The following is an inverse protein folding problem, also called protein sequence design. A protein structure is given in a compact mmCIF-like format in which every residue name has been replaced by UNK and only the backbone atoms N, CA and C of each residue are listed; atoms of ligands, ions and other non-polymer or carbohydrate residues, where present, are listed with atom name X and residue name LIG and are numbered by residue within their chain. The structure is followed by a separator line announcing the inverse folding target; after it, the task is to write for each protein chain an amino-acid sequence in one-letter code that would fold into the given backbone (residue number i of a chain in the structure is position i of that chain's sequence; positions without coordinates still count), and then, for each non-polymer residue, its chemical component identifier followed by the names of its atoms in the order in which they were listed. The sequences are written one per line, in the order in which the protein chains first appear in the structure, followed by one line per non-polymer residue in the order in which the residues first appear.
data_IF_078516118664
#
_entry.id   IF_078516118664
#
_cell.length_a   1.000
_cell.length_b   1.000
_cell.length_c   1.000
_cell.angle_alpha   90.00
_cell.angle_beta   90.00
_cell.angle_gamma   90.00
#
_symmetry.space_group_name_H-M   'P 1'
#
loop_
_entity.id
_entity.type
_entity.pdbx_description
1 polymer ?
#
# COMPACT_ATOMS: atom_id res chain seq x y z
N UNK A 1 -20.13 18.71 15.55
CA UNK A 1 -18.81 18.89 15.36
C UNK A 1 -18.38 18.78 13.76
N UNK A 2 -18.77 19.85 13.28
CA UNK A 2 -18.71 20.04 11.13
C UNK A 2 -17.81 20.60 10.64
N UNK A 3 -16.60 19.95 10.40
CA UNK A 3 -15.24 20.44 9.76
C UNK A 3 -15.63 20.29 8.17
N UNK A 4 -16.00 21.39 7.21
CA UNK A 4 -16.26 21.60 5.54
C UNK A 4 -14.90 21.27 5.13
N UNK A 5 -14.59 19.61 5.51
CA UNK A 5 -13.66 19.28 4.67
C UNK A 5 -13.95 19.44 3.41
N UNK A 6 -12.64 19.21 2.27
CA UNK A 6 -12.79 19.14 0.64
C UNK A 6 -12.25 18.20 -0.24
N UNK A 7 -11.12 17.15 1.19
CA UNK A 7 -10.24 16.54 0.44
C UNK A 7 -9.32 15.81 1.37
N UNK A 8 -8.82 14.64 1.10
CA UNK A 8 -7.30 14.34 1.64
C UNK A 8 -6.18 13.77 1.23
N UNK A 9 -5.36 13.46 1.07
CA UNK A 9 -4.05 12.75 0.75
C UNK A 9 -3.43 11.62 1.47
N UNK A 10 -3.27 10.77 1.07
CA UNK A 10 -2.54 9.72 1.81
C UNK A 10 -1.41 9.41 1.58
N UNK A 11 -0.28 9.90 2.63
CA UNK A 11 0.87 9.61 3.44
C UNK A 11 1.43 7.85 2.68
N UNK A 12 1.97 7.43 1.79
CA UNK A 12 2.76 8.12 0.60
C UNK A 12 2.15 7.30 -0.76
N UNK A 13 2.36 8.14 -1.72
CA UNK A 13 2.10 7.45 -3.06
C UNK A 13 2.98 6.13 -3.40
N UNK A 14 4.43 6.42 -3.37
CA UNK A 14 5.46 5.40 -3.33
C UNK A 14 6.53 6.06 -1.71
N UNK A 15 6.98 4.31 -1.48
CA UNK A 15 7.79 4.32 -0.34
C UNK A 15 9.15 5.55 -0.62
N UNK A 16 9.23 5.87 0.21
CA UNK A 16 10.71 7.41 0.71
C UNK A 16 11.06 7.01 1.51
N UNK A 17 12.46 7.73 1.61
CA UNK A 17 12.86 7.99 2.81
C UNK A 17 12.25 8.37 3.93
N UNK A 18 11.82 7.82 5.08
CA UNK A 18 11.36 7.98 6.15
C UNK A 18 12.16 8.55 7.47
N UNK A 19 12.49 9.76 7.07
CA UNK A 19 13.41 10.45 8.14
C UNK A 19 14.08 10.16 9.34
N UNK A 20 12.94 9.31 10.22
CA UNK A 20 13.54 8.85 11.65
C UNK A 20 13.86 7.23 11.31
N UNK A 21 13.41 6.41 10.10
CA UNK A 21 13.68 5.13 10.45
C UNK A 21 14.23 4.47 9.00
N UNK A 22 14.59 5.85 8.21
CA UNK A 22 15.27 5.87 7.03
C UNK A 22 14.42 5.07 5.82
N UNK A 23 15.20 3.91 5.59
CA UNK A 23 14.31 3.08 4.40
C UNK A 23 13.39 1.64 5.26
N UNK A 24 13.80 1.52 6.41
CA UNK A 24 13.32 0.32 7.10
C UNK A 24 11.77 0.12 6.50
N UNK A 25 11.19 1.56 7.39
CA UNK A 25 9.97 1.83 7.37
C UNK A 25 9.61 2.01 5.70
N UNK A 26 8.49 1.81 5.56
CA UNK A 26 7.56 1.83 4.01
C UNK A 26 6.00 2.08 4.17
N UNK A 27 5.31 3.44 3.73
CA UNK A 27 4.65 4.01 3.95
C UNK A 27 3.64 3.74 3.07
N UNK A 28 4.21 3.79 1.44
CA UNK A 28 3.89 4.10 0.17
C UNK A 28 2.76 3.12 -0.22
N UNK A 29 1.92 3.47 -1.11
CA UNK A 29 0.88 2.38 -1.49
C UNK A 29 1.60 1.89 -2.70
N UNK A 30 2.58 1.95 -2.85
CA UNK A 30 3.39 1.44 -3.81
C UNK A 30 5.00 1.12 -3.59
N UNK A 31 5.39 -0.10 -3.37
CA UNK A 31 6.92 -0.49 -2.67
C UNK A 31 7.79 -0.29 -4.37
N UNK A 32 9.19 0.27 -3.64
CA UNK A 32 10.30 0.84 -4.74
C UNK A 32 11.27 -0.28 -3.95
N UNK A 33 11.74 -1.01 -5.41
CA UNK A 33 12.54 -1.73 -5.38
C UNK A 33 13.92 -0.76 -5.72
N UNK A 34 14.81 -1.13 -4.32
CA UNK A 34 16.21 0.02 -4.27
C UNK A 34 17.37 -0.55 -4.96
N UNK A 35 17.10 -1.71 -4.89
CA UNK A 35 18.08 -3.04 -5.52
C UNK A 35 17.78 -3.13 -7.24
N UNK A 36 17.23 -2.39 -7.40
CA UNK A 36 17.18 -2.53 -9.41
C UNK A 36 17.51 -0.83 -9.39
N UNK A 37 18.72 -0.98 -10.44
CA UNK A 37 19.05 0.32 -10.81
C UNK A 37 17.94 1.43 -11.26
N UNK A 38 16.80 0.73 -12.38
CA UNK A 38 15.65 1.49 -12.86
C UNK A 38 14.36 1.89 -11.77
N UNK A 39 14.67 1.60 -10.23
CA UNK A 39 14.17 1.44 -9.38
C UNK A 39 12.37 1.16 -9.35
N UNK A 40 11.93 0.17 -9.94
CA UNK A 40 10.54 -0.59 -10.42
C UNK A 40 9.86 -0.56 -9.08
N UNK A 41 8.85 0.17 -9.64
CA UNK A 41 7.49 0.18 -8.20
C UNK A 41 6.42 -0.92 -8.56
N UNK A 42 6.51 -1.11 -7.19
CA UNK A 42 4.90 -2.58 -7.23
C UNK A 42 3.76 -2.32 -6.46
N UNK A 43 2.87 -2.21 -6.89
CA UNK A 43 1.56 -1.87 -6.12
C UNK A 43 1.56 -3.12 -5.02
N UNK A 44 1.44 -2.45 -3.54
CA UNK A 44 1.02 -2.92 -2.64
C UNK A 44 -0.36 -3.11 -2.59
N UNK A 45 -0.79 -4.10 -1.74
CA UNK A 45 -2.22 -4.60 -1.48
C UNK A 45 -2.98 -3.19 -1.36
N UNK A 46 -2.76 -2.48 -0.57
CA UNK A 46 -3.41 -0.66 0.20
C UNK A 46 -3.43 0.14 -0.93
N UNK A 47 -2.53 0.28 -2.76
CA UNK A 47 -3.02 0.76 -3.68
C UNK A 47 -4.28 -0.05 -4.39
N UNK A 48 -4.60 -1.37 -4.57
CA UNK A 48 -5.31 -2.09 -4.73
C UNK A 48 -6.57 -2.23 -4.27
N UNK A 49 -6.72 -1.90 -2.74
CA UNK A 49 -7.67 -1.22 -2.35
C UNK A 49 -7.69 -0.42 -1.88
N UNK A 50 -7.39 1.15 -2.01
CA UNK A 50 -7.82 1.91 -1.99
C UNK A 50 -8.08 2.48 -3.79
N UNK A 51 -7.58 2.13 -5.01
CA UNK A 51 -8.05 2.20 -5.62
C UNK A 51 -9.77 1.91 -6.35
N UNK A 52 -9.70 0.44 -5.64
CA UNK A 52 -11.27 -0.01 -5.32
C UNK A 52 -12.08 0.74 -5.04
N UNK A 53 -11.85 1.66 -3.17
CA UNK A 53 -12.18 2.45 -2.67
C UNK A 53 -12.90 3.66 -3.37
N UNK A 54 -11.54 4.33 -4.05
CA UNK A 54 -11.65 5.54 -4.48
C UNK A 54 -12.58 5.18 -6.24
N UNK A 55 -13.04 4.63 -6.39
CA UNK A 55 -14.18 4.25 -7.74
C UNK A 55 -15.50 3.98 -6.85
N UNK A 56 -15.76 3.94 -5.67
CA UNK A 56 -16.71 3.81 -5.14
C UNK A 56 -17.38 2.41 -4.47
N UNK A 57 -16.48 1.47 -4.96
CA UNK A 57 -15.99 0.06 -5.07
C UNK A 57 -16.64 0.00 -3.11
N UNK A 58 -17.44 -0.91 -3.06
CA UNK A 58 -18.01 -1.40 -1.76
C UNK A 58 -16.82 -2.42 -1.39
N UNK A 59 -16.32 -2.20 -0.33
CA UNK A 59 -14.96 -3.62 0.33
C UNK A 59 -15.45 -4.63 0.36
N UNK A 60 -16.13 -5.42 -0.63
CA UNK A 60 -17.13 -6.80 -0.20
C UNK A 60 -15.98 -7.47 0.26
N UNK A 61 -16.49 -8.78 1.29
CA UNK A 61 -15.49 -9.69 1.77
C UNK A 61 -14.83 -10.37 0.53
N UNK A 62 -15.01 -10.35 -0.70
CA UNK A 62 -14.60 -10.74 -1.94
C UNK A 62 -12.61 -9.98 -1.46
N UNK A 63 -12.71 -8.88 -1.41
CA UNK A 63 -11.33 -8.86 -1.32
C UNK A 63 -10.63 -9.26 -0.35
N UNK A 64 -11.00 -9.48 1.14
CA UNK A 64 -10.47 -10.36 1.74
C UNK A 64 -10.51 -11.80 1.62
N UNK A 65 -11.37 -12.26 0.71
CA UNK A 65 -11.58 -13.37 0.16
C UNK A 65 -10.04 -13.76 -1.02
N UNK A 66 -10.10 -12.94 -1.92
CA UNK A 66 -9.03 -12.53 -3.06
C UNK A 66 -7.39 -13.10 -2.37
N UNK A 67 -7.20 -12.10 -0.68
CA UNK A 67 -6.19 -12.53 0.10
C UNK A 67 -5.79 -13.37 0.47
N UNK A 68 -6.81 -14.44 0.69
CA UNK A 68 -7.16 -15.18 1.55
C UNK A 68 -6.33 -16.73 0.34
N UNK A 69 -7.22 -16.84 -0.11
CA UNK A 69 -6.88 -17.08 -1.89
C UNK A 69 -5.86 -17.41 -2.27
N UNK A 70 -5.03 -16.40 -2.07
CA UNK A 70 -4.05 -16.44 -2.65
C UNK A 70 -3.10 -15.93 -1.95
N UNK A 71 -2.39 -17.65 -0.67
CA UNK A 71 -1.79 -17.24 0.55
C UNK A 71 -0.66 -16.55 -0.05
N UNK A 72 -0.10 -16.63 -1.06
CA UNK A 72 1.22 -16.63 -1.49
C UNK A 72 1.44 -14.70 -1.68
N UNK A 73 0.40 -13.77 -1.39
CA UNK A 73 0.36 -12.35 -0.91
C UNK A 73 0.38 -12.41 0.41
N UNK A 74 0.19 -13.11 1.24
CA UNK A 74 -0.10 -13.04 2.54
C UNK A 74 1.34 -13.80 3.42
N UNK A 75 1.60 -15.03 2.36
CA UNK A 75 2.98 -15.84 2.83
C UNK A 75 4.18 -14.85 2.82
N UNK A 76 4.70 -13.41 3.70
CA UNK A 76 5.82 -13.23 3.33
C UNK A 76 6.75 -13.19 4.74
N UNK A 77 7.11 -14.35 5.02
CA UNK A 77 8.11 -14.90 6.03
C UNK A 77 9.29 -13.86 5.54
N UNK A 78 9.25 -13.02 5.20
CA UNK A 78 10.28 -11.81 4.54
C UNK A 78 10.36 -10.67 5.12
N UNK A 79 9.09 -10.20 5.98
CA UNK A 79 8.62 -8.85 6.43
C UNK A 79 9.41 -8.86 7.75
N UNK A 80 10.11 -9.72 8.04
CA UNK A 80 11.47 -9.73 9.49
C UNK A 80 12.62 -9.97 8.32
N UNK A 81 13.67 -9.15 7.97
CA UNK A 81 15.14 -9.03 8.06
C UNK A 81 15.73 -7.87 7.72
#
# INVERSE_FOLDING_TARGET
NGSNIKGYFAWSFIDALELLDGYKSSFGLYYVDRNDPELTRYPKLSAKWYSKFLKGGRSSQVGAIELKNNSSLVSVGHLFQ
#
